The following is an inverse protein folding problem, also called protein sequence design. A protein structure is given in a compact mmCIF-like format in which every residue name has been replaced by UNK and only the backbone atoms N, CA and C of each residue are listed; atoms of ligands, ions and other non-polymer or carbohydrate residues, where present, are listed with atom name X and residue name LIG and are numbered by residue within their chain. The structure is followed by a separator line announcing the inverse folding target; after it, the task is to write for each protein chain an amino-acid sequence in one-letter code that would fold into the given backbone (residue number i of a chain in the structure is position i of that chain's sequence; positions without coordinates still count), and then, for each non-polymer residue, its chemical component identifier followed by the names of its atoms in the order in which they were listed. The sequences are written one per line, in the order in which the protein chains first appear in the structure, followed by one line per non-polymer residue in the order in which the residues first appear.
data_IF_071045311889
#
_entry.id   IF_071045311889
#
_cell.length_a   1.000
_cell.length_b   1.000
_cell.length_c   1.000
_cell.angle_alpha   90.00
_cell.angle_beta   90.00
_cell.angle_gamma   90.00
#
_symmetry.space_group_name_H-M   'P 1'
#
loop_
_entity.id
_entity.type
_entity.pdbx_description
1 polymer ?
#
# COMPACT_ATOMS: atom_id res chain seq x y z
N UNK A 1 13.64 -3.40 12.15
CA UNK A 1 12.34 -3.85 12.17
C UNK A 1 13.38 -4.32 10.88
N UNK A 2 12.94 -5.43 10.48
CA UNK A 2 13.85 -5.86 9.21
C UNK A 2 12.95 -5.93 8.05
N UNK A 3 12.17 -4.81 7.42
CA UNK A 3 11.43 -4.66 6.28
C UNK A 3 11.60 -4.24 5.13
N UNK A 4 11.58 -4.93 3.82
CA UNK A 4 11.25 -4.24 2.36
C UNK A 4 9.91 -3.82 2.04
N UNK A 5 10.04 -2.41 1.31
CA UNK A 5 9.38 -1.82 0.36
C UNK A 5 9.19 -2.17 -0.74
N UNK A 6 7.77 -2.31 -1.53
CA UNK A 6 8.02 -3.13 -2.20
C UNK A 6 6.47 -2.24 -3.36
N UNK A 7 7.21 -1.34 -4.36
CA UNK A 7 6.08 -0.27 -5.27
C UNK A 7 5.48 -1.68 -5.95
N UNK A 8 4.28 -1.05 -5.66
CA UNK A 8 3.10 -1.73 -6.87
C UNK A 8 2.43 -1.08 -7.76
N UNK A 9 2.78 -0.09 -7.89
CA UNK A 9 2.27 1.31 -8.92
C UNK A 9 3.05 2.50 -8.57
N UNK A 10 3.26 3.14 -10.07
CA UNK A 10 3.31 4.85 -9.80
C UNK A 10 2.26 5.67 -9.86
N UNK A 11 1.13 5.18 -10.34
CA UNK A 11 -0.24 5.69 -9.55
C UNK A 11 -0.75 6.53 -8.51
N UNK A 12 -1.35 7.35 -9.00
CA UNK A 12 -1.72 8.18 -7.19
C UNK A 12 -2.57 9.26 -8.07
N UNK A 13 -4.05 9.17 -7.18
CA UNK A 13 -4.66 10.54 -7.13
C UNK A 13 -4.13 12.01 -6.86
N UNK A 14 -3.53 11.86 -6.13
CA UNK A 14 -2.52 12.74 -5.81
C UNK A 14 -0.71 12.76 -6.21
N UNK A 15 -0.65 14.87 -6.42
CA UNK A 15 0.33 14.99 -7.05
C UNK A 15 1.53 15.40 -6.16
N UNK A 16 1.93 15.11 -5.21
CA UNK A 16 2.25 15.73 -4.01
C UNK A 16 3.59 16.43 -4.20
N UNK A 17 4.03 17.79 -4.10
CA UNK A 17 5.06 18.16 -4.69
C UNK A 17 6.90 17.89 -4.03
N UNK A 18 6.54 16.54 -2.54
CA UNK A 18 7.74 16.40 -1.66
C UNK A 18 7.62 14.86 -2.29
N UNK A 19 6.75 14.42 -3.22
CA UNK A 19 6.89 12.98 -3.27
C UNK A 19 7.60 12.70 -4.00
N UNK A 20 8.83 11.64 -2.94
CA UNK A 20 9.87 10.86 -3.80
C UNK A 20 10.21 10.12 -5.10
N UNK A 21 9.19 9.57 -5.20
CA UNK A 21 8.82 8.78 -6.74
C UNK A 21 8.06 9.56 -7.71
N UNK A 22 7.66 10.64 -7.62
CA UNK A 22 6.72 11.62 -8.80
C UNK A 22 5.74 10.80 -8.99
N UNK A 23 4.74 10.21 -8.04
CA UNK A 23 3.45 9.36 -8.71
C UNK A 23 2.76 10.83 -8.36
N UNK A 24 2.07 10.14 -9.68
CA UNK A 24 1.01 11.10 -10.00
C UNK A 24 -0.46 10.54 -10.62
N UNK A 25 -1.76 11.37 -10.95
CA UNK A 25 -2.30 10.22 -11.47
C UNK A 25 -2.43 10.16 -13.08
N UNK A 26 -1.30 10.62 -13.83
CA UNK A 26 -0.81 10.68 -15.20
C UNK A 26 0.39 9.69 -15.42
N UNK A 27 0.48 8.33 -14.14
CA UNK A 27 1.39 7.68 -14.07
C UNK A 27 0.70 6.26 -14.47
N UNK A 28 1.18 5.27 -14.89
CA UNK A 28 0.37 4.22 -14.77
C UNK A 28 1.12 2.81 -14.99
N UNK A 29 2.68 3.46 -14.86
CA UNK A 29 3.51 2.40 -14.67
C UNK A 29 2.94 1.48 -13.22
N UNK A 30 3.13 -0.15 -13.26
CA UNK A 30 3.11 -1.15 -12.00
C UNK A 30 3.35 -2.04 -12.52
N UNK A 31 3.56 -3.09 -11.43
CA UNK A 31 4.08 -4.30 -11.39
C UNK A 31 3.37 -5.26 -11.72
N UNK A 32 3.92 -6.16 -12.59
CA UNK A 32 3.00 -7.51 -13.53
C UNK A 32 2.83 -8.08 -12.08
N UNK A 33 1.41 -9.02 -12.17
CA UNK A 33 1.50 -10.23 -11.29
C UNK A 33 2.41 -10.91 -11.00
N UNK A 34 2.99 -11.71 -11.47
CA UNK A 34 3.90 -12.67 -11.87
C UNK A 34 5.21 -11.90 -11.65
N UNK A 35 5.71 -10.90 -11.63
CA UNK A 35 6.95 -9.95 -11.06
C UNK A 35 6.85 -9.58 -9.59
N UNK A 36 5.22 -9.29 -8.94
CA UNK A 36 5.46 -8.79 -7.65
C UNK A 36 5.20 -10.62 -6.60
N UNK A 37 4.60 -11.54 -7.44
CA UNK A 37 4.49 -12.68 -6.96
C UNK A 37 6.05 -13.20 -6.45
N UNK A 38 7.20 -13.64 -7.59
CA UNK A 38 8.08 -13.45 -8.04
C UNK A 38 9.13 -13.02 -7.24
N UNK A 39 8.95 -11.36 -7.14
CA UNK A 39 10.21 -10.60 -6.28
C UNK A 39 9.90 -11.07 -4.24
N UNK A 40 8.31 -11.21 -4.17
CA UNK A 40 8.07 -11.44 -2.82
C UNK A 40 8.10 -12.85 -2.07
N UNK A 41 8.20 -13.78 -3.12
CA UNK A 41 9.60 -15.02 -2.84
C UNK A 41 10.49 -14.94 -2.75
N UNK A 42 11.28 -14.21 -3.35
CA UNK A 42 12.36 -13.42 -3.11
C UNK A 42 12.97 -13.10 -2.13
N UNK A 43 12.43 -12.21 -1.88
CA UNK A 43 12.47 -11.15 -0.48
C UNK A 43 11.71 -12.63 0.88
N UNK A 44 10.83 -13.08 1.08
CA UNK A 44 10.53 -14.27 1.79
C UNK A 44 12.05 -15.12 1.78
N UNK A 45 12.31 -15.27 1.00
CA UNK A 45 13.81 -16.53 0.79
C UNK A 45 15.32 -15.78 1.56
N UNK A 46 15.26 -14.49 1.56
CA UNK A 46 16.66 -13.81 1.45
C UNK A 46 16.90 -14.55 3.01
N UNK A 47 18.12 -15.01 2.55
CA UNK A 47 18.71 -15.15 3.89
C UNK A 47 18.25 -16.20 5.23
N UNK A 48 17.42 -16.99 4.78
CA UNK A 48 16.70 -18.08 5.45
C UNK A 48 15.67 -17.06 6.16
N UNK A 49 14.89 -16.19 5.73
CA UNK A 49 13.66 -15.51 6.27
C UNK A 49 14.21 -14.03 7.28
N UNK A 50 15.40 -13.55 6.98
CA UNK A 50 15.99 -13.02 7.59
C UNK A 50 15.06 -11.39 7.05
N UNK A 51 14.25 -11.00 5.78
CA UNK A 51 13.19 -9.96 6.20
C UNK A 51 12.01 -10.82 6.29
N UNK A 52 10.74 -10.06 7.45
CA UNK A 52 9.69 -10.61 7.70
C UNK A 52 8.72 -9.90 7.83
N UNK A 53 8.94 -8.53 7.47
CA UNK A 53 8.01 -7.32 7.00
C UNK A 53 8.11 -7.02 5.68
N UNK A 54 6.68 -7.08 5.00
CA UNK A 54 6.96 -6.38 3.43
C UNK A 54 6.21 -5.02 3.60
N UNK A 55 6.46 -4.16 3.17
CA UNK A 55 5.65 -2.57 3.08
C UNK A 55 5.24 -2.37 1.43
N UNK A 56 4.06 -3.26 1.21
CA UNK A 56 3.46 -2.43 0.33
C UNK A 56 3.17 -1.08 -0.08
N UNK A 57 3.42 -0.56 -1.07
CA UNK A 57 3.54 1.02 -1.33
C UNK A 57 3.31 1.30 -2.82
N UNK A 58 3.83 2.38 -3.06
CA UNK A 58 3.79 3.08 -4.31
C UNK A 58 3.56 4.71 -4.48
N UNK A 59 3.24 4.45 -5.40
CA UNK A 59 2.28 5.89 -5.59
C UNK A 59 1.23 6.03 -4.32
N UNK A 60 0.38 4.83 -4.78
CA UNK A 60 -1.28 4.80 -4.08
C UNK A 60 -1.63 3.60 -4.36
N UNK A 61 -1.42 2.14 -3.50
CA UNK A 61 -1.22 0.92 -3.26
C UNK A 61 -2.81 0.18 -3.75
N UNK A 62 -4.11 0.97 -3.03
CA UNK A 62 -5.52 1.08 -3.05
C UNK A 62 -5.62 1.77 -4.42
N UNK A 63 -4.98 2.23 -5.10
CA UNK A 63 -5.55 3.00 -6.67
C UNK A 63 -5.61 1.66 -7.39
N UNK A 64 -5.02 0.42 -7.22
CA UNK A 64 -5.04 -0.70 -7.72
C UNK A 64 -4.88 -2.24 -6.99
N UNK A 65 -6.22 -2.32 -6.18
CA UNK A 65 -6.96 -2.50 -5.47
C UNK A 65 -6.55 -4.75 -5.76
N UNK A 66 -6.61 -4.87 -7.29
CA UNK A 66 -6.39 -6.36 -7.77
C UNK A 66 -5.13 -6.40 -7.27
N UNK A 67 -4.23 -5.85 -7.61
CA UNK A 67 -2.53 -6.03 -7.57
C UNK A 67 -2.01 -6.17 -5.95
N UNK A 68 -2.61 -5.01 -5.50
CA UNK A 68 -3.02 -4.99 -3.72
C UNK A 68 -3.33 -6.00 -3.35
N UNK A 69 -4.06 -6.69 -3.41
CA UNK A 69 -4.72 -7.54 -3.10
C UNK A 69 -4.26 -9.42 -2.72
N UNK A 70 -3.58 -9.34 -4.46
CA UNK A 70 -2.52 -10.45 -5.04
C UNK A 70 -0.75 -10.47 -4.13
N UNK A 71 -0.46 -8.63 -4.15
CA UNK A 71 0.38 -8.92 -3.35
C UNK A 71 0.71 -9.36 -1.71
N UNK A 72 -0.64 -8.56 -0.95
CA UNK A 72 -0.98 -9.15 0.32
C UNK A 72 -1.16 -10.83 0.60
N UNK A 73 -1.69 -11.53 -0.52
CA UNK A 73 -1.97 -13.08 -0.36
C UNK A 73 -0.57 -13.64 -0.60
N UNK A 74 0.03 -12.94 -1.73
CA UNK A 74 1.65 -13.79 -1.71
C UNK A 74 2.14 -13.45 -0.55
N UNK A 75 2.37 -12.09 0.04
CA UNK A 75 3.01 -11.80 1.33
C UNK A 75 2.54 -12.98 2.90
N UNK A 76 1.41 -13.58 2.85
CA UNK A 76 1.09 -13.98 3.56
C UNK A 76 1.22 -15.60 3.29
N UNK A 77 1.32 -16.01 2.21
CA UNK A 77 1.36 -17.49 1.44
C UNK A 77 3.35 -17.90 1.96
N UNK A 78 3.76 -16.63 2.02
CA UNK A 78 5.54 -16.71 2.52
C UNK A 78 5.61 -16.02 4.18
N UNK A 79 4.64 -16.49 4.92
CA UNK A 79 5.03 -15.87 6.39
C UNK A 79 5.44 -14.72 6.39
N UNK A 80 5.35 -13.43 5.61
CA UNK A 80 5.65 -11.93 6.06
C UNK A 80 4.54 -11.58 6.37
N UNK A 81 4.70 -10.41 7.72
CA UNK A 81 3.96 -9.29 8.47
C UNK A 81 3.56 -8.09 7.19
N UNK A 82 2.60 -8.13 7.08
CA UNK A 82 2.03 -7.10 5.70
C UNK A 82 2.10 -5.43 6.56
N UNK A 83 2.41 -5.08 6.28
CA UNK A 83 2.94 -3.40 6.37
C UNK A 83 1.95 -2.76 4.80
N UNK A 84 1.07 -1.60 5.40
CA UNK A 84 0.21 -0.65 3.98
C UNK A 84 0.87 0.76 4.73
N UNK A 85 1.20 1.19 2.95
CA UNK A 85 1.55 2.68 3.20
C UNK A 85 0.69 3.48 2.10
N UNK A 86 -0.32 4.53 2.92
CA UNK A 86 -1.07 4.59 1.56
C UNK A 86 -1.43 6.36 2.51
N UNK A 87 -2.45 6.95 1.41
CA UNK A 87 -2.54 8.55 1.39
C UNK A 87 -4.39 8.73 2.03
N UNK A 88 -4.65 7.70 2.30
CA UNK A 88 -6.06 7.35 2.93
C UNK A 88 -6.93 8.38 1.29
N UNK A 89 -6.94 8.31 0.03
CA UNK A 89 -8.24 8.80 -0.06
C UNK A 89 -9.34 7.94 -0.77
N UNK A 90 -9.28 6.68 -0.79
CA UNK A 90 -10.01 5.30 -0.39
C UNK A 90 -11.35 5.50 0.67
N UNK A 91 -10.79 6.19 1.72
CA UNK A 91 -11.96 6.51 3.16
C UNK A 91 -12.61 7.76 2.95
N UNK A 92 -13.41 7.95 1.79
CA UNK A 92 -14.37 8.96 2.11
C UNK A 92 -15.71 8.88 2.83
N UNK A 93 -15.92 7.74 3.44
CA UNK A 93 -16.82 7.47 4.60
C UNK A 93 -16.42 6.02 5.17
N UNK A 94 -16.83 6.19 6.48
CA UNK A 94 -15.95 5.48 7.83
C UNK A 94 -16.40 3.85 7.66
N UNK A 95 -18.04 3.89 7.26
CA UNK A 95 -17.98 2.14 6.96
C UNK A 95 -17.98 1.47 5.72
N UNK A 96 -17.62 2.31 4.20
CA UNK A 96 -16.97 1.91 3.16
C UNK A 96 -16.04 1.56 3.39
N UNK A 97 -14.80 2.85 4.38
CA UNK A 97 -13.53 2.00 4.87
C UNK A 97 -13.11 0.85 5.42
N UNK A 98 -14.40 0.82 6.70
CA UNK A 98 -14.24 -0.12 7.24
C UNK A 98 -14.60 -1.82 6.16
N UNK A 99 -15.33 -1.13 5.71
CA UNK A 99 -16.13 -2.81 4.58
C UNK A 99 -14.80 -2.93 3.42
N UNK A 100 -13.90 -2.18 3.23
CA UNK A 100 -13.02 -2.18 2.47
C UNK A 100 -11.22 -3.24 2.76
N UNK A 101 -11.67 -1.92 4.01
CA UNK A 101 -9.59 -3.15 5.06
C UNK A 101 -10.73 -4.30 5.35
N UNK A 102 -11.87 -4.81 5.78
CA UNK A 102 -12.26 -6.48 6.23
C UNK A 102 -12.55 -7.06 4.86
N UNK A 103 -12.12 -6.73 3.77
CA UNK A 103 -12.27 -7.39 2.74
C UNK A 103 -11.06 -7.73 1.95
N UNK A 104 -9.83 -7.31 2.81
CA UNK A 104 -8.65 -7.89 2.62
C UNK A 104 -7.79 -8.56 3.36
N UNK A 105 -6.75 -8.88 2.94
CA UNK A 105 -5.62 -10.01 3.98
C UNK A 105 -5.72 -9.23 4.91
N UNK A 106 -5.18 -10.11 6.12
CA UNK A 106 -4.92 -9.21 7.43
C UNK A 106 -3.61 -8.18 7.23
N UNK A 107 -3.82 -7.64 7.39
CA UNK A 107 -3.08 -5.90 8.29
C UNK A 107 -1.85 -6.16 8.72
N UNK A 108 -0.92 -5.78 9.37
CA UNK A 108 -0.17 -5.79 10.10
C UNK A 108 0.27 -4.80 10.74
N UNK A 109 0.17 -3.94 9.80
CA UNK A 109 0.47 -2.42 10.48
C UNK A 109 -0.34 -1.49 9.13
N UNK A 110 -1.35 -0.62 8.85
CA UNK A 110 -1.55 0.26 8.23
C UNK A 110 -0.37 1.87 8.76
N UNK A 111 0.10 2.06 7.71
CA UNK A 111 0.69 3.71 8.15
C UNK A 111 -0.11 4.66 6.74
N UNK A 112 -0.48 5.74 7.40
CA UNK A 112 -1.34 6.63 6.58
C UNK A 112 -1.04 7.93 7.01
N UNK A 113 -0.20 8.38 5.66
CA UNK A 113 0.71 9.42 4.83
C UNK A 113 -0.40 11.25 5.13
N UNK A 114 -0.22 12.16 6.14
CA UNK A 114 -0.95 12.97 6.24
C UNK A 114 -0.11 14.15 6.59
N UNK A 115 -0.11 15.18 5.96
CA UNK A 115 0.60 16.51 6.14
C UNK A 115 -0.06 17.86 5.06
N UNK A 116 0.46 18.49 5.24
CA UNK A 116 0.13 20.09 4.21
C UNK A 116 0.36 19.62 3.07
N UNK A 117 1.09 18.55 1.96
CA UNK A 117 1.21 18.74 0.90
C UNK A 117 0.18 17.06 0.61
N UNK A 118 -0.60 16.42 1.25
CA UNK A 118 -1.30 15.35 1.13
C UNK A 118 -2.81 15.70 1.20
N UNK A 119 -2.94 17.04 1.93
CA UNK A 119 -4.05 17.71 2.48
C UNK A 119 -4.74 18.41 1.23
N UNK A 120 -3.70 18.34 0.40
CA UNK A 120 -4.16 19.57 -0.78
C UNK A 120 -4.86 18.20 -1.76
N UNK A 121 -5.01 17.12 -1.24
CA UNK A 121 -5.31 16.34 -2.61
C UNK A 121 -6.37 15.05 -1.58
N UNK A 122 -6.14 14.73 -0.49
CA UNK A 122 -7.01 13.97 0.52
C UNK A 122 -7.35 14.58 1.47
N UNK A 123 -8.51 14.87 1.70
CA UNK A 123 -8.92 15.68 3.09
C UNK A 123 -8.71 14.79 4.05
N UNK A 124 -8.22 15.93 5.35
CA UNK A 124 -8.14 15.39 6.71
C UNK A 124 -9.34 14.45 7.02
N UNK A 125 -10.58 14.73 7.15
CA UNK A 125 -11.58 13.50 7.29
C UNK A 125 -11.37 12.13 6.90
N UNK A 126 -11.03 12.24 5.35
CA UNK A 126 -10.78 10.53 4.76
C UNK A 126 -9.63 9.64 6.04
N UNK A 127 -8.55 10.45 6.70
CA UNK A 127 -7.43 10.05 7.59
C UNK A 127 -8.26 9.62 8.87
N UNK A 128 -9.08 10.27 9.35
CA UNK A 128 -9.90 10.13 10.59
C UNK A 128 -10.48 9.16 10.11
N UNK A 129 -11.57 9.04 9.09
CA UNK A 129 -12.13 7.48 8.74
C UNK A 129 -11.62 6.39 8.47
N UNK A 130 -10.32 6.43 7.45
CA UNK A 130 -9.27 5.49 7.77
C UNK A 130 -8.97 4.80 9.48
N UNK A 131 -8.89 5.98 9.68
CA UNK A 131 -7.96 5.52 11.38
C UNK A 131 -9.52 4.42 11.75
N UNK A 132 -10.41 4.85 11.79
CA UNK A 132 -11.76 4.40 12.97
C UNK A 132 -12.49 3.59 11.93
N UNK A 133 -11.59 3.10 10.89
CA UNK A 133 -12.33 1.70 9.91
C UNK A 133 -11.66 0.41 10.84
#
# INVERSE_FOLDING_TARGET
MRNVGLLLTYHCPASCAHCIVRAGPDRHEEVSLEDARDWIRQIAAYRNGYVYVLSLTGGEPFSTLKLLRAGMEFAAENNLYISLVTNGFWATERERARQLLQSLPKISLLSISTDRYHQKFVPFENVKNAIWA
#
